data_IF_470529488519
#
_entry.id   IF_470529488519
#
_cell.length_a   1.000
_cell.length_b   1.000
_cell.length_c   1.000
_cell.angle_alpha   90.00
_cell.angle_beta   90.00
_cell.angle_gamma   90.00
#
_symmetry.space_group_name_H-M   'P 1'
#
loop_
_entity.id
_entity.type
_entity.pdbx_description
1 polymer ?
#
# COMPACT_ATOMS: atom_id res chain seq x y z
N UNK A 1 0.21 -8.57 28.44
CA UNK A 1 0.49 -7.99 26.96
C UNK A 1 -0.31 -8.83 26.24
N UNK A 2 -1.01 -8.46 25.29
CA UNK A 2 -1.72 -9.64 24.42
C UNK A 2 -0.85 -10.30 23.73
N UNK A 3 -1.41 -11.44 23.30
CA UNK A 3 -0.39 -12.45 22.27
C UNK A 3 -0.14 -11.39 21.48
N UNK A 4 -0.80 -10.38 20.73
CA UNK A 4 -0.51 -9.67 19.56
C UNK A 4 0.40 -8.73 19.61
N UNK A 5 0.79 -7.62 20.72
CA UNK A 5 1.59 -6.82 21.26
C UNK A 5 2.76 -7.95 21.12
N UNK A 6 3.36 -8.77 21.79
CA UNK A 6 4.51 -9.88 21.74
C UNK A 6 4.94 -10.33 20.30
N UNK A 7 4.63 -10.43 19.17
CA UNK A 7 4.27 -10.44 18.09
C UNK A 7 4.92 -9.65 17.11
N UNK A 8 3.98 -8.52 17.79
CA UNK A 8 4.79 -7.04 17.02
C UNK A 8 6.19 -6.90 17.59
N UNK A 9 6.86 -6.62 18.41
CA UNK A 9 8.03 -6.71 19.09
C UNK A 9 9.25 -7.05 18.46
N UNK A 10 8.55 -8.77 18.82
CA UNK A 10 9.41 -9.77 17.86
C UNK A 10 9.74 -9.86 16.71
N UNK A 11 8.79 -9.51 16.07
CA UNK A 11 8.89 -9.29 14.31
C UNK A 11 9.58 -7.83 13.73
N UNK A 12 9.60 -6.67 14.21
CA UNK A 12 9.95 -4.99 14.02
C UNK A 12 11.63 -5.87 14.30
N UNK A 13 11.98 -6.63 15.40
CA UNK A 13 13.09 -6.56 15.35
C UNK A 13 13.64 -7.31 14.53
N UNK A 14 13.11 -8.67 13.73
CA UNK A 14 13.81 -9.30 12.52
C UNK A 14 14.08 -8.24 11.53
N UNK A 15 12.68 -7.13 10.80
CA UNK A 15 13.00 -6.81 10.08
C UNK A 15 14.05 -5.33 10.69
N UNK A 16 13.99 -4.80 11.04
CA UNK A 16 15.47 -3.78 11.80
C UNK A 16 16.57 -4.49 11.29
N UNK A 17 16.68 -5.91 11.99
CA UNK A 17 17.68 -6.40 11.47
C UNK A 17 18.29 -6.66 10.11
N UNK A 18 17.28 -7.33 9.43
CA UNK A 18 17.31 -7.54 7.63
C UNK A 18 17.53 -6.25 7.28
N UNK A 19 16.79 -4.63 7.56
CA UNK A 19 17.28 -3.83 7.06
C UNK A 19 18.35 -3.32 7.48
N UNK A 20 19.02 -2.81 8.58
CA UNK A 20 20.11 -2.22 8.96
C UNK A 20 21.26 -2.46 9.40
N UNK A 21 21.46 -4.01 9.71
CA UNK A 21 22.49 -4.57 10.08
C UNK A 21 22.92 -5.67 9.25
N UNK A 22 24.56 -5.05 9.44
CA UNK A 22 25.38 -6.10 8.39
C UNK A 22 25.19 -7.12 8.37
N UNK A 23 24.75 -8.13 7.22
CA UNK A 23 25.33 -9.45 7.10
C UNK A 23 26.48 -10.04 7.92
N UNK A 24 26.45 -10.56 9.03
CA UNK A 24 27.47 -11.14 9.23
C UNK A 24 27.95 -12.29 7.88
N UNK A 25 29.38 -12.42 7.28
CA UNK A 25 29.72 -13.27 6.17
C UNK A 25 30.09 -14.59 6.81
N UNK A 26 28.77 -15.17 5.91
CA UNK A 26 29.13 -16.68 6.07
C UNK A 26 29.63 -16.95 4.45
N UNK A 27 31.36 -17.38 4.33
CA UNK A 27 32.08 -17.84 3.04
C UNK A 27 31.25 -18.98 2.49
N UNK A 28 30.43 -18.82 1.75
CA UNK A 28 30.06 -20.01 0.69
C UNK A 28 31.24 -19.69 -0.57
N UNK A 29 31.74 -20.31 -0.83
CA UNK A 29 32.47 -20.75 -2.26
C UNK A 29 31.78 -21.64 -3.12
N UNK A 30 31.81 -20.12 -4.18
CA UNK A 30 31.66 -20.99 -5.41
C UNK A 30 30.27 -20.62 -6.27
N UNK A 31 30.60 -19.84 -7.41
CA UNK A 31 30.06 -20.03 -8.62
C UNK A 31 28.77 -19.29 -9.24
N UNK A 32 28.98 -17.94 -9.72
CA UNK A 32 28.26 -17.49 -10.54
C UNK A 32 27.34 -16.50 -10.43
N UNK A 33 27.13 -14.85 -10.85
CA UNK A 33 26.61 -13.97 -11.52
C UNK A 33 25.36 -14.01 -10.73
N UNK A 34 25.25 -13.50 -9.29
CA UNK A 34 24.18 -12.66 -8.62
C UNK A 34 24.80 -10.99 -8.43
N UNK A 35 23.92 -10.17 -8.93
CA UNK A 35 23.67 -8.76 -9.10
C UNK A 35 23.53 -8.12 -7.52
N UNK A 36 24.74 -8.16 -6.66
CA UNK A 36 24.26 -8.15 -4.97
C UNK A 36 24.17 -6.41 -5.08
N UNK A 37 22.62 -5.94 -5.11
CA UNK A 37 22.84 -4.16 -4.56
C UNK A 37 21.52 -4.44 -3.32
N UNK A 38 21.84 -5.16 -2.55
CA UNK A 38 21.38 -4.58 -1.13
C UNK A 38 22.73 -4.90 0.29
N UNK A 39 23.45 -3.44 -0.37
CA UNK A 39 24.01 -2.94 0.85
C UNK A 39 23.62 -1.66 0.97
N UNK A 40 22.90 -1.50 2.18
CA UNK A 40 22.80 -0.28 3.11
C UNK A 40 24.14 -0.23 3.33
N UNK A 41 24.77 0.87 2.93
CA UNK A 41 26.49 1.31 3.17
C UNK A 41 26.47 1.04 4.59
N UNK A 42 27.64 0.07 4.86
CA UNK A 42 27.79 -0.30 6.46
C UNK A 42 28.20 0.88 6.81
N UNK A 43 27.55 1.18 7.45
CA UNK A 43 28.16 2.59 8.38
C UNK A 43 27.27 4.05 9.03
N UNK A 44 26.20 4.23 8.38
CA UNK A 44 25.00 5.57 8.81
C UNK A 44 23.86 4.86 9.60
N UNK A 45 24.24 4.90 10.91
CA UNK A 45 23.61 4.42 11.94
C UNK A 45 22.47 5.91 11.27
N UNK A 46 20.63 5.06 12.35
CA UNK A 46 20.08 6.55 11.97
C UNK A 46 20.12 7.62 12.36
N UNK A 47 19.98 9.06 12.02
CA UNK A 47 20.52 10.50 12.26
C UNK A 47 20.47 11.36 11.68
N UNK A 48 21.43 12.42 11.80
CA UNK A 48 20.66 13.72 10.98
C UNK A 48 20.14 14.04 9.89
N UNK A 49 20.83 13.51 8.84
CA UNK A 49 19.66 12.66 7.86
C UNK A 49 18.28 12.91 7.35
N UNK A 50 18.02 11.55 8.27
CA UNK A 50 17.01 11.44 7.99
C UNK A 50 16.10 12.49 9.11
N UNK A 51 16.46 12.60 10.15
CA UNK A 51 16.01 13.91 10.14
C UNK A 51 15.84 14.93 9.92
N UNK A 52 16.45 15.67 8.92
CA UNK A 52 16.40 16.74 7.84
C UNK A 52 15.50 16.25 7.11
N UNK A 53 15.76 15.00 6.41
CA UNK A 53 14.53 14.31 4.82
C UNK A 53 12.97 15.10 5.37
N UNK A 54 12.93 13.68 6.97
CA UNK A 54 11.25 13.41 7.14
C UNK A 54 10.99 15.11 7.52
N UNK A 55 12.06 15.59 8.20
CA UNK A 55 11.51 17.11 8.43
C UNK A 55 10.89 18.39 7.49
N UNK A 56 12.05 18.17 5.93
CA UNK A 56 11.98 18.84 5.15
C UNK A 56 10.73 18.40 4.43
N UNK A 57 10.27 17.11 4.45
CA UNK A 57 9.22 16.44 3.61
C UNK A 57 8.20 17.15 4.19
N UNK A 58 7.81 16.80 5.42
CA UNK A 58 6.53 17.49 6.24
C UNK A 58 6.49 18.64 6.32
N UNK A 59 7.42 19.46 6.26
CA UNK A 59 7.28 21.19 6.33
C UNK A 59 6.72 21.50 5.24
N UNK A 60 6.98 20.82 3.72
CA UNK A 60 6.47 20.98 2.77
C UNK A 60 5.42 20.05 2.28
N UNK A 61 4.74 19.50 3.20
CA UNK A 61 3.21 18.43 2.88
C UNK A 61 2.37 19.98 3.43
N UNK A 62 1.58 19.56 2.31
CA UNK A 62 0.03 20.61 3.03
C UNK A 62 -1.05 19.48 3.60
N UNK A 63 -1.54 20.47 4.95
CA UNK A 63 -2.91 19.11 5.69
C UNK A 63 -3.55 18.86 4.72
N UNK A 64 -4.71 18.36 5.07
CA UNK A 64 -5.94 18.18 4.77
C UNK A 64 -7.08 19.44 4.41
N UNK A 65 -6.50 20.56 5.17
CA UNK A 65 -7.01 22.31 5.21
C UNK A 65 -6.37 22.79 4.22
N UNK A 66 -5.33 22.78 3.78
CA UNK A 66 -4.16 23.22 3.16
C UNK A 66 -3.09 24.32 3.67
N UNK A 67 -2.93 23.65 5.04
CA UNK A 67 -1.78 24.58 5.95
C UNK A 67 -0.79 23.73 6.09
N UNK A 68 0.49 24.10 6.47
CA UNK A 68 1.68 23.63 5.96
C UNK A 68 2.52 23.74 7.75
N UNK A 69 2.65 22.37 7.68
CA UNK A 69 3.25 22.23 9.27
C UNK A 69 4.51 23.09 9.63
N UNK A 70 4.65 23.94 10.72
CA UNK A 70 6.00 24.72 10.62
C UNK A 70 7.40 23.90 10.66
N UNK A 71 8.41 24.52 10.17
CA UNK A 71 9.47 23.97 10.79
C UNK A 71 9.95 23.07 11.55
N UNK A 72 9.94 24.01 12.69
CA UNK A 72 9.99 23.89 13.90
C UNK A 72 9.61 22.46 14.72
N UNK A 73 8.04 22.31 14.41
CA UNK A 73 7.21 21.45 14.72
C UNK A 73 7.94 20.30 14.26
N UNK A 74 8.06 20.45 12.32
CA UNK A 74 8.35 19.25 11.56
C UNK A 74 9.72 18.77 12.15
N UNK A 75 10.59 19.56 12.37
CA UNK A 75 12.03 19.49 13.44
C UNK A 75 11.94 18.19 14.39
N UNK A 76 10.89 18.85 15.44
CA UNK A 76 10.98 18.34 16.64
C UNK A 76 10.28 17.36 16.97
N UNK A 77 9.41 16.50 15.87
CA UNK A 77 8.70 15.26 15.57
C UNK A 77 9.93 14.57 14.99
N UNK A 78 10.51 15.02 13.88
CA UNK A 78 11.35 13.93 12.85
C UNK A 78 12.59 13.74 14.29
N UNK A 79 13.01 14.63 15.36
CA UNK A 79 13.90 14.60 16.33
C UNK A 79 13.66 13.27 17.35
N UNK A 80 12.43 13.58 17.84
CA UNK A 80 11.58 12.33 18.49
C UNK A 80 11.50 10.67 17.71
N UNK A 81 10.84 11.04 16.79
CA UNK A 81 10.99 9.57 16.25
C UNK A 81 12.22 8.87 15.87
N UNK A 82 13.45 9.86 14.97
CA UNK A 82 14.72 9.25 14.99
C UNK A 82 15.34 8.77 16.59
N UNK A 83 15.05 9.56 17.39
CA UNK A 83 15.70 9.00 18.36
C UNK A 83 15.08 8.14 19.49
N UNK A 84 14.03 7.46 19.47
CA UNK A 84 13.14 6.81 19.73
C UNK A 84 13.57 5.49 18.76
N UNK A 85 13.47 5.07 17.54
CA UNK A 85 14.08 4.42 16.74
C UNK A 85 15.68 4.08 16.88
N UNK A 86 16.22 5.17 17.17
CA UNK A 86 17.53 4.68 17.84
C UNK A 86 17.74 3.80 19.39
N UNK A 87 16.71 4.09 19.88
CA UNK A 87 17.24 3.43 20.92
C UNK A 87 16.72 2.41 20.84
N UNK A 88 15.51 2.24 20.23
CA UNK A 88 14.95 0.84 19.65
C UNK A 88 16.43 -0.21 19.36
N UNK A 89 17.02 0.33 18.23
CA UNK A 89 18.00 -0.39 17.78
C UNK A 89 19.28 -0.67 18.48
N UNK A 90 20.09 0.15 19.87
CA UNK A 90 20.46 -0.30 21.00
C UNK A 90 19.87 -1.48 21.03
N UNK A 91 18.49 -1.57 21.87
CA UNK A 91 18.29 -2.37 22.40
C UNK A 91 17.78 -3.53 21.50
N UNK A 92 18.01 -3.97 20.42
CA UNK A 92 18.40 -5.12 19.53
C UNK A 92 19.67 -5.63 19.67
N UNK A 93 21.12 -4.63 19.59
CA UNK A 93 22.00 -5.14 19.54
C UNK A 93 22.79 -6.31 20.60
N UNK A 94 22.94 -7.51 19.93
CA UNK A 94 22.77 -8.06 21.17
C UNK A 94 21.81 -9.01 22.38
N UNK A 95 20.94 -8.39 21.99
CA UNK A 95 19.50 -8.96 22.68
C UNK A 95 18.53 -9.88 21.93
N UNK A 96 17.82 -10.76 22.90
CA UNK A 96 17.15 -11.82 22.29
C UNK A 96 15.77 -10.88 21.92
N UNK A 97 15.24 -11.54 21.16
CA UNK A 97 13.93 -11.11 20.45
C UNK A 97 12.84 -10.93 21.49
N UNK A 98 11.85 -9.70 21.33
CA UNK A 98 11.43 -9.07 21.94
C UNK A 98 11.57 -8.18 23.31
N UNK A 99 12.60 -7.52 23.02
CA UNK A 99 13.54 -6.74 23.63
C UNK A 99 12.79 -5.04 23.68
N UNK A 100 12.13 -4.44 22.72
CA UNK A 100 11.12 -3.71 22.12
C UNK A 100 10.32 -3.68 23.00
N UNK A 101 9.89 -2.02 23.51
CA UNK A 101 8.91 -1.50 23.98
C UNK A 101 7.84 -1.09 22.55
N UNK A 102 6.74 -0.87 23.16
CA UNK A 102 5.64 -0.29 21.62
C UNK A 102 5.84 0.83 21.22
N UNK A 103 6.42 2.19 22.18
CA UNK A 103 7.27 3.21 21.46
C UNK A 103 7.95 3.14 20.81
N UNK A 104 9.11 2.02 20.56
CA UNK A 104 10.63 2.58 19.90
C UNK A 104 10.27 1.29 18.87
N UNK A 105 9.00 0.38 18.78
CA UNK A 105 8.92 -0.56 17.80
C UNK A 105 8.59 0.42 16.63
N UNK A 106 7.27 1.33 17.25
CA UNK A 106 5.97 2.05 16.29
C UNK A 106 7.32 3.12 15.57
N UNK A 107 8.05 3.46 16.18
CA UNK A 107 8.99 4.70 15.87
C UNK A 107 9.97 4.13 15.09
N UNK A 108 10.56 2.73 15.23
CA UNK A 108 11.41 2.06 14.26
C UNK A 108 10.81 1.36 12.82
N UNK A 109 9.87 1.06 12.80
CA UNK A 109 9.03 0.36 11.64
C UNK A 109 8.78 2.38 11.05
N UNK A 110 8.35 3.63 11.34
CA UNK A 110 7.76 4.47 10.93
C UNK A 110 9.44 4.86 9.90
N UNK A 111 10.11 4.89 10.88
CA UNK A 111 11.82 5.83 10.30
C UNK A 111 11.96 4.66 9.37
N UNK A 112 12.31 3.37 9.36
CA UNK A 112 12.42 2.20 8.59
C UNK A 112 11.44 2.43 7.08
N UNK A 113 10.57 2.64 7.00
CA UNK A 113 9.18 2.87 5.93
C UNK A 113 9.81 4.30 5.52
N UNK A 114 10.08 5.24 5.92
CA UNK A 114 10.48 6.46 5.47
C UNK A 114 11.78 6.63 4.89
N UNK A 115 12.39 5.77 4.86
CA UNK A 115 14.11 5.97 4.43
C UNK A 115 14.43 4.68 3.88
N UNK A 116 13.49 3.24 3.65
CA UNK A 116 13.15 2.40 2.13
C UNK A 116 11.92 1.99 2.14
N UNK A 117 11.02 2.31 2.06
CA UNK A 117 9.55 2.03 1.37
C UNK A 117 8.93 3.40 1.07
N UNK A 118 9.36 4.17 0.67
CA UNK A 118 8.07 5.77 0.77
C UNK A 118 7.10 5.02 0.00
N UNK A 119 6.08 6.04 0.41
CA UNK A 119 4.81 6.47 -0.18
C UNK A 119 4.76 7.71 -0.63
N UNK A 120 4.93 7.93 -2.00
CA UNK A 120 4.99 8.90 -2.79
C UNK A 120 3.96 9.21 -3.52
N UNK A 121 3.53 10.73 -3.01
CA UNK A 121 2.38 11.02 -3.77
C UNK A 121 2.46 11.10 -5.76
N UNK A 122 1.40 10.65 -6.23
CA UNK A 122 0.86 10.69 -7.94
C UNK A 122 0.18 12.35 -7.82
N UNK A 123 1.02 12.58 -8.95
CA UNK A 123 0.54 14.33 -9.67
C UNK A 123 0.34 14.18 -10.86
N UNK A 124 -0.83 13.47 -11.28
CA UNK A 124 -1.13 13.51 -13.03
C UNK A 124 -0.21 12.54 -13.25
N UNK A 125 0.70 13.18 -14.45
CA UNK A 125 0.94 12.61 -14.92
C UNK A 125 2.84 12.23 -14.33
N UNK A 126 3.14 13.07 -13.01
CA UNK A 126 4.21 12.99 -12.68
C UNK A 126 4.12 12.10 -11.04
N UNK A 127 5.27 11.59 -10.97
CA UNK A 127 5.63 11.39 -8.91
C UNK A 127 5.99 12.54 -8.22
N UNK A 128 5.76 12.40 -6.70
CA UNK A 128 6.50 13.33 -6.04
C UNK A 128 8.24 12.64 -6.04
N UNK A 129 9.10 13.62 -6.15
CA UNK A 129 10.53 13.19 -5.80
C UNK A 129 10.90 11.95 -4.94
N UNK A 130 11.14 10.85 -5.45
CA UNK A 130 11.59 9.82 -4.65
C UNK A 130 12.39 10.19 -4.17
N UNK A 131 13.87 10.80 -4.58
CA UNK A 131 15.24 10.95 -4.21
C UNK A 131 14.78 12.42 -2.73
N UNK A 132 13.91 12.63 -2.72
CA UNK A 132 13.17 13.12 -1.15
C UNK A 132 13.42 12.63 -0.09
N UNK A 133 13.39 11.24 -0.14
CA UNK A 133 13.17 10.38 0.77
C UNK A 133 14.61 9.66 1.10
N UNK A 134 15.19 9.30 2.43
CA UNK A 134 16.42 8.70 2.96
C UNK A 134 16.43 7.18 2.19
N UNK A 135 17.82 6.79 1.57
CA UNK A 135 17.94 5.65 0.68
C UNK A 135 16.74 5.26 -0.30
N UNK A 136 16.30 5.81 -0.67
CA UNK A 136 15.16 5.56 -1.93
C UNK A 136 15.93 5.33 -3.46
N UNK A 137 17.00 5.63 -3.61
CA UNK A 137 17.35 6.14 -4.66
C UNK A 137 17.56 4.60 -5.83
N UNK A 138 16.95 3.54 -5.57
CA UNK A 138 17.19 2.10 -5.88
C UNK A 138 15.68 2.27 -6.44
N UNK A 139 14.72 2.84 -5.95
CA UNK A 139 13.21 2.89 -6.22
C UNK A 139 13.35 4.12 -7.54
N UNK A 140 13.93 5.32 -7.16
CA UNK A 140 13.64 6.30 -8.17
C UNK A 140 14.24 5.62 -9.81
N UNK A 141 15.66 5.16 -9.56
CA UNK A 141 16.58 4.01 -10.47
C UNK A 141 15.43 3.16 -11.24
N UNK A 142 14.67 2.20 -10.70
CA UNK A 142 13.54 1.65 -11.04
C UNK A 142 12.07 2.35 -11.71
N UNK A 143 11.83 2.97 -11.10
CA UNK A 143 10.32 3.69 -11.94
C UNK A 143 11.23 4.98 -12.66
N UNK A 144 12.40 5.21 -12.77
CA UNK A 144 12.87 5.63 -14.26
C UNK A 144 12.75 4.58 -15.56
N UNK A 145 13.68 3.42 -15.14
CA UNK A 145 14.02 2.68 -15.74
C UNK A 145 12.63 1.89 -16.71
N UNK A 146 11.43 2.38 -15.55
CA UNK A 146 10.22 1.78 -16.08
C UNK A 146 8.86 2.51 -16.08
N UNK A 147 8.97 3.74 -16.23
CA UNK A 147 8.25 5.15 -16.24
C UNK A 147 6.84 4.89 -16.27
N UNK A 148 7.00 4.29 -17.69
CA UNK A 148 6.06 3.94 -18.94
C UNK A 148 4.55 2.42 -18.02
N UNK A 149 5.35 1.88 -17.50
CA UNK A 149 4.40 1.22 -16.75
C UNK A 149 3.86 1.50 -15.20
N UNK A 150 4.67 2.31 -14.70
CA UNK A 150 4.23 2.61 -13.04
C UNK A 150 3.14 3.28 -13.82
N UNK A 151 3.52 4.57 -14.81
CA UNK A 151 2.78 5.37 -15.12
C UNK A 151 1.12 4.86 -15.47
N UNK A 152 1.25 3.97 -16.07
CA UNK A 152 0.44 3.53 -16.65
C UNK A 152 -0.89 2.47 -15.57
N UNK A 153 -0.08 2.21 -14.41
CA UNK A 153 -1.01 1.64 -13.53
C UNK A 153 -1.51 2.75 -12.65
N UNK A 154 -0.78 3.81 -12.41
CA UNK A 154 -1.09 5.01 -11.63
C UNK A 154 -2.64 5.46 -12.39
N UNK A 155 -2.58 5.33 -13.84
CA UNK A 155 -3.84 5.75 -14.19
C UNK A 155 -4.72 5.15 -14.52
N UNK A 156 -4.55 3.73 -14.18
CA UNK A 156 -5.63 2.59 -14.35
C UNK A 156 -5.95 2.19 -13.09
N UNK A 157 -5.53 3.06 -11.95
CA UNK A 157 -6.02 2.68 -10.85
C UNK A 157 -6.70 4.14 -9.78
N UNK A 158 -8.28 3.55 -9.38
CA UNK A 158 -9.36 4.34 -8.95
C UNK A 158 -9.62 4.66 -7.62
N UNK A 159 -9.64 5.11 -6.81
CA UNK A 159 -10.36 5.62 -5.27
C UNK A 159 -11.65 5.25 -5.70
N UNK A 160 -12.23 4.10 -4.79
CA UNK A 160 -13.17 4.07 -4.72
C UNK A 160 -14.32 5.08 -3.73
N UNK A 161 -14.51 6.46 -4.76
CA UNK A 161 -15.70 7.50 -3.73
C UNK A 161 -16.80 7.05 -3.68
N UNK A 162 -17.21 7.81 -2.21
CA UNK A 162 -18.69 7.35 -1.79
C UNK A 162 -18.98 8.94 -1.16
N UNK A 163 -20.44 8.78 -1.77
CA UNK A 163 -20.99 9.84 -1.45
C UNK A 163 -22.77 9.40 -0.32
N UNK A 164 -23.09 10.20 0.64
CA UNK A 164 -23.90 9.65 0.87
C UNK A 164 -25.14 10.62 0.61
N UNK A 165 -26.15 10.14 0.59
CA UNK A 165 -27.12 10.89 -0.76
C UNK A 165 -28.14 11.37 0.74
N UNK A 166 -27.94 10.50 1.40
CA UNK A 166 -29.06 11.17 3.07
C UNK A 166 -28.09 12.17 3.72
N UNK A 167 -26.98 12.07 3.57
CA UNK A 167 -25.79 13.46 4.49
C UNK A 167 -25.54 13.79 3.59
N UNK A 168 -25.79 14.91 2.99
CA UNK A 168 -25.29 15.39 1.89
C UNK A 168 -23.75 16.10 1.85
N UNK A 169 -23.33 15.83 2.72
CA UNK A 169 -21.72 16.89 3.01
C UNK A 169 -20.85 15.59 3.29
N UNK A 170 -21.28 14.45 3.57
CA UNK A 170 -20.35 13.07 3.72
C UNK A 170 -19.63 12.43 2.53
N UNK A 171 -18.57 12.18 2.12
CA UNK A 171 -18.21 12.16 1.50
C UNK A 171 -16.54 10.96 1.79
N UNK A 172 -16.14 10.15 1.36
CA UNK A 172 -15.01 9.55 1.70
C UNK A 172 -14.07 8.27 0.43
N UNK A 173 -13.35 8.19 0.43
CA UNK A 173 -12.62 6.93 -0.26
C UNK A 173 -13.13 5.84 0.57
N UNK A 174 -13.29 5.06 0.09
CA UNK A 174 -14.06 3.30 1.11
C UNK A 174 -12.49 2.55 1.04
N UNK A 175 -11.85 2.21 -0.40
CA UNK A 175 -10.76 2.03 -0.79
C UNK A 175 -10.34 2.13 -2.32
N UNK A 176 -9.66 0.87 -3.15
CA UNK A 176 -9.01 1.13 -4.39
C UNK A 176 -9.50 0.12 -5.11
N UNK A 177 -10.00 0.59 -6.48
CA UNK A 177 -10.26 -0.61 -7.87
C UNK A 177 -9.43 0.14 -8.68
N UNK A 178 -9.36 -0.95 -9.79
CA UNK A 178 -8.78 -1.31 -11.32
C UNK A 178 -9.58 -1.85 -12.14
N UNK A 179 -9.19 -1.40 -13.41
CA UNK A 179 -9.98 -1.78 -14.56
C UNK A 179 -9.30 -3.56 -14.82
N UNK A 180 -9.95 -4.19 -14.90
CA UNK A 180 -10.00 -5.46 -15.30
C UNK A 180 -10.04 -6.07 -16.48
N UNK A 181 -10.85 -5.56 -17.45
CA UNK A 181 -11.14 -5.79 -18.41
C UNK A 181 -12.88 -4.47 -19.33
N UNK A 182 -13.15 -4.46 -20.28
CA UNK A 182 -14.04 -3.84 -20.86
C UNK A 182 -15.44 -3.78 -19.77
N UNK A 183 -15.88 -2.72 -19.61
CA UNK A 183 -16.78 -2.71 -18.67
C UNK A 183 -16.86 -3.33 -17.02
N UNK A 184 -15.08 -4.29 -16.66
CA UNK A 184 -15.54 -4.33 -15.22
C UNK A 184 -14.33 -3.63 -14.59
N UNK A 185 -14.52 -3.30 -13.07
CA UNK A 185 -13.10 -3.55 -12.35
C UNK A 185 -13.54 -4.47 -11.36
N UNK A 186 -11.97 -4.49 -10.67
CA UNK A 186 -11.87 -5.57 -9.55
C UNK A 186 -11.60 -4.66 -7.95
N UNK A 187 -11.96 -5.17 -7.12
CA UNK A 187 -11.75 -4.62 -5.50
C UNK A 187 -11.99 -5.58 -4.54
N UNK A 188 -11.73 -5.47 -3.29
CA UNK A 188 -11.91 -6.02 -2.53
C UNK A 188 -13.76 -6.24 -2.40
N UNK A 189 -13.84 -7.57 -1.63
CA UNK A 189 -15.19 -7.54 -1.04
C UNK A 189 -15.53 -7.09 0.43
N UNK A 190 -14.58 -6.88 1.27
CA UNK A 190 -14.44 -5.87 1.78
C UNK A 190 -14.86 -4.33 1.85
N UNK A 191 -13.99 -3.67 0.51
CA UNK A 191 -14.71 -2.38 -0.08
C UNK A 191 -15.74 -2.00 0.17
N UNK A 192 -16.90 -3.30 -0.55
CA UNK A 192 -18.42 -3.72 -0.28
C UNK A 192 -18.77 -3.47 1.26
N UNK A 193 -18.09 -4.23 1.16
CA UNK A 193 -18.94 -5.47 2.99
C UNK A 193 -17.96 -5.39 3.88
N UNK A 194 -17.66 -4.04 4.58
CA UNK A 194 -16.50 -4.21 5.64
C UNK A 194 -16.98 -4.92 6.82
N UNK A 195 -16.23 -5.43 7.49
CA UNK A 195 -16.38 -6.17 9.01
C UNK A 195 -16.06 -5.04 10.05
N UNK A 196 -17.25 -5.56 11.16
CA UNK A 196 -17.60 -4.81 11.81
C UNK A 196 -18.82 -3.78 11.88
N UNK A 197 -18.24 -2.77 12.43
CA UNK A 197 -19.83 -1.19 12.33
C UNK A 197 -19.11 -0.53 10.97
N UNK A 198 -18.17 -0.99 9.88
CA UNK A 198 -18.10 -0.21 8.61
C UNK A 198 -19.41 -0.06 7.82
N UNK A 199 -19.46 1.00 6.95
CA UNK A 199 -20.40 1.48 6.29
C UNK A 199 -21.07 0.29 4.71
N UNK A 200 -21.96 -0.71 4.87
CA UNK A 200 -22.11 -1.45 3.76
C UNK A 200 -22.53 -0.67 2.52
N UNK A 201 -21.94 -0.93 1.63
CA UNK A 201 -22.50 0.04 0.25
C UNK A 201 -23.00 -0.82 -0.69
N UNK A 202 -23.44 -2.44 -0.08
CA UNK A 202 -24.47 -2.79 -1.06
C UNK A 202 -24.79 -4.49 -0.64
N UNK A 203 -26.33 -4.60 -1.17
CA UNK A 203 -26.38 -6.33 -0.61
C UNK A 203 -26.47 -7.41 -1.46
N UNK A 204 -26.31 -8.43 -0.36
CA UNK A 204 -26.01 -9.30 -1.43
C UNK A 204 -27.59 -10.17 -1.94
N UNK A 205 -27.41 -10.80 -3.17
CA UNK A 205 -28.45 -11.13 -3.70
C UNK A 205 -28.69 -12.29 -2.99
N UNK A 206 -29.81 -12.79 -2.22
CA UNK A 206 -29.69 -14.26 -1.83
C UNK A 206 -29.66 -15.33 -2.53
N UNK A 207 -28.77 -16.62 -2.08
CA UNK A 207 -28.22 -17.27 -2.77
C UNK A 207 -27.33 -17.40 -3.99
N UNK A 208 -26.70 -16.05 -4.07
CA UNK A 208 -25.99 -16.08 -5.35
C UNK A 208 -24.65 -15.11 -4.74
N UNK A 209 -23.63 -15.44 -5.81
CA UNK A 209 -22.49 -14.21 -5.56
C UNK A 209 -22.36 -12.91 -6.05
N UNK A 210 -23.78 -12.49 -6.38
CA UNK A 210 -24.07 -11.31 -6.90
C UNK A 210 -24.47 -10.54 -6.13
N UNK A 211 -24.37 -9.14 -5.77
CA UNK A 211 -25.12 -8.18 -5.17
C UNK A 211 -25.41 -6.77 -5.92
N UNK A 212 -26.37 -5.99 -5.11
CA UNK A 212 -26.60 -4.52 -5.55
C UNK A 212 -26.24 -3.80 -5.00
N UNK A 213 -25.69 -2.00 -5.33
CA UNK A 213 -25.55 -0.72 -4.72
C UNK A 213 -26.80 -0.83 -4.06
N UNK A 214 -26.51 -0.05 -2.62
CA UNK A 214 -27.51 0.41 -2.01
C UNK A 214 -27.91 1.80 -2.28
N UNK A 215 -29.34 2.47 -2.62
CA UNK A 215 -29.70 3.40 -3.25
C UNK A 215 -29.54 4.95 -2.17
N UNK A 216 -28.94 4.65 -1.10
CA UNK A 216 -28.26 6.00 -0.33
C UNK A 216 -26.64 6.04 -0.50
N UNK A 217 -25.86 5.76 -1.60
CA UNK A 217 -25.07 5.64 -1.94
C UNK A 217 -24.36 5.70 -2.86
N UNK A 218 -23.62 6.91 -3.56
CA UNK A 218 -23.74 7.41 -4.81
C UNK A 218 -22.18 6.68 -4.56
N UNK A 219 -21.50 6.08 -5.41
CA UNK A 219 -20.44 5.13 -5.56
C UNK A 219 -19.81 5.39 -6.69
N UNK A 220 -18.86 5.89 -6.99
CA UNK A 220 -17.58 6.54 -8.26
C UNK A 220 -16.78 5.82 -8.36
N UNK A 221 -15.70 5.37 -9.13
CA UNK A 221 -14.36 4.70 -9.68
C UNK A 221 -13.60 5.97 -10.05
N UNK A 222 -13.09 6.79 -9.43
CA UNK A 222 -12.22 8.07 -9.58
C UNK A 222 -10.70 7.58 -10.10
N UNK A 223 -10.58 7.56 -10.78
CA UNK A 223 -8.90 7.44 -11.58
C UNK A 223 -8.38 8.55 -11.51
N UNK A 224 -8.52 9.91 -11.32
CA UNK A 224 -8.08 10.72 -11.57
C UNK A 224 -7.63 11.56 -10.06
N UNK A 225 -7.93 10.71 -8.95
CA UNK A 225 -8.27 11.47 -7.41
C UNK A 225 -6.86 11.09 -6.72
N UNK A 226 -5.92 12.30 -7.41
CA UNK A 226 -4.63 11.96 -6.97
C UNK A 226 -4.63 13.40 -6.76
N UNK A 227 -2.86 14.18 -6.41
CA UNK A 227 -2.44 15.53 -6.32
C UNK A 227 -2.08 16.05 -7.66
N UNK A 228 -2.54 16.21 -8.22
CA UNK A 228 -2.24 16.37 -10.45
C UNK A 228 -3.23 17.64 -10.29
N UNK A 229 -3.27 18.21 -11.50
CA UNK A 229 -4.08 18.72 -12.06
C UNK A 229 -5.88 18.31 -11.92
N UNK A 230 -7.00 18.81 -11.87
CA UNK A 230 -8.04 18.46 -12.02
C UNK A 230 -8.07 17.60 -13.58
N UNK A 231 -8.28 16.40 -13.71
CA UNK A 231 -9.17 15.84 -14.68
C UNK A 231 -10.10 15.21 -14.44
N UNK A 232 -11.41 14.81 -15.57
CA UNK A 232 -12.74 13.84 -15.33
C UNK A 232 -12.27 12.50 -16.10
N UNK A 233 -11.63 11.79 -14.79
CA UNK A 233 -11.62 10.34 -15.11
C UNK A 233 -12.17 9.48 -14.11
N UNK A 234 -13.58 9.20 -14.34
CA UNK A 234 -14.80 8.60 -13.48
C UNK A 234 -15.26 7.76 -13.86
N UNK A 235 -15.88 6.28 -13.33
CA UNK A 235 -17.14 5.85 -13.50
C UNK A 235 -17.98 5.44 -12.42
N UNK A 236 -19.05 5.09 -13.22
CA UNK A 236 -19.93 4.93 -12.38
C UNK A 236 -20.27 3.38 -12.49
N UNK A 237 -20.53 2.61 -11.07
CA UNK A 237 -20.75 0.79 -10.78
C UNK A 237 -22.18 0.79 -11.59
N UNK A 238 -22.76 0.17 -12.11
CA UNK A 238 -23.74 -0.58 -12.62
C UNK A 238 -24.65 -1.40 -11.81
N UNK A 239 -23.16 -2.49 -11.92
CA UNK A 239 -23.75 -4.10 -11.40
C UNK A 239 -22.69 -4.36 -10.27
N UNK A 240 -22.80 -5.39 -9.62
CA UNK A 240 -21.78 -6.44 -8.91
C UNK A 240 -22.37 -7.72 -8.74
N UNK A 241 -21.28 -8.13 -10.12
CA UNK A 241 -21.54 -9.50 -10.70
C UNK A 241 -20.96 -10.60 -9.78
N UNK A 242 -20.08 -10.43 -9.01
CA UNK A 242 -19.14 -11.32 -8.04
C UNK A 242 -19.30 -10.69 -6.74
N UNK A 243 -19.27 -11.25 -5.58
CA UNK A 243 -18.28 -10.24 -4.51
C UNK A 243 -17.95 -11.60 -3.95
N UNK A 244 -16.74 -12.57 -3.03
CA UNK A 244 -16.72 -13.11 -2.58
C UNK A 244 -17.76 -13.79 -1.20
N UNK A 245 -17.70 -14.71 -0.55
CA UNK A 245 -18.66 -14.80 0.55
C UNK A 245 -17.26 -14.86 1.93
N UNK A 246 -18.03 -14.60 2.92
CA UNK A 246 -16.97 -14.69 4.00
C UNK A 246 -16.32 -15.43 4.66
N UNK A 247 -16.62 -16.63 4.32
CA UNK A 247 -15.78 -18.02 4.26
C UNK A 247 -14.61 -18.00 2.93
N UNK A 248 -14.99 -17.29 1.76
CA UNK A 248 -14.21 -17.64 0.30
C UNK A 248 -12.77 -17.66 0.98
N UNK A 249 -11.31 -18.26 0.64
CA UNK A 249 -10.15 -18.01 0.90
C UNK A 249 -9.97 -16.38 0.18
N UNK A 250 -10.30 -15.85 -0.51
CA UNK A 250 -10.15 -14.63 -1.30
C UNK A 250 -10.97 -13.40 -0.82
N UNK A 251 -10.20 -12.62 -0.60
CA UNK A 251 -11.31 -11.23 -0.63
C UNK A 251 -11.75 -10.22 -1.47
N UNK A 252 -11.98 -10.75 -2.48
CA UNK A 252 -12.63 -9.78 -3.60
C UNK A 252 -14.08 -9.79 -4.15
N UNK A 253 -14.64 -8.43 -5.13
CA UNK A 253 -15.11 -8.30 -5.62
C UNK A 253 -15.11 -7.74 -7.00
N UNK A 254 -15.67 -8.27 -8.28
CA UNK A 254 -15.99 -7.68 -9.16
C UNK A 254 -17.11 -6.69 -9.81
N UNK A 255 -17.07 -5.31 -10.14
CA UNK A 255 -17.98 -4.12 -10.14
C UNK A 255 -17.85 -4.55 -11.61
N UNK A 256 -19.31 -4.17 -12.38
CA UNK A 256 -19.93 -3.77 -13.42
C UNK A 256 -19.87 -2.38 -13.46
N UNK A 257 -19.25 -1.61 -14.40
CA UNK A 257 -19.18 0.00 -14.50
C UNK A 257 -19.11 0.67 -15.92
N UNK A 258 -18.95 1.59 -16.34
CA UNK A 258 -18.93 2.48 -17.30
C UNK A 258 -18.71 3.94 -16.90
N UNK A 259 -18.43 4.54 -18.22
CA UNK A 259 -17.59 5.56 -17.83
C UNK A 259 -18.48 6.88 -17.88
N UNK A 260 -18.09 7.58 -16.93
CA UNK A 260 -19.24 8.80 -16.48
C UNK A 260 -18.61 10.05 -17.16
N UNK A 261 -16.65 9.94 -17.40
CA UNK A 261 -16.07 10.90 -17.83
C UNK A 261 -14.70 10.67 -18.27
N UNK A 262 -14.10 10.32 -19.23
CA UNK A 262 -13.16 9.49 -19.97
C UNK A 262 -12.82 8.17 -20.24
N UNK A 263 -11.86 8.14 -20.83
CA UNK A 263 -11.36 6.51 -20.89
C UNK A 263 -10.53 5.90 -20.04
N UNK A 264 -10.36 4.92 -18.98
CA UNK A 264 -9.15 4.49 -18.67
C UNK A 264 -8.83 3.12 -18.99
N UNK A 265 -7.57 3.17 -19.17
CA UNK A 265 -6.73 1.38 -19.64
C UNK A 265 -6.94 0.79 -18.81
N UNK A 266 -7.79 -1.01 -19.13
CA UNK A 266 -7.73 -1.87 -18.08
C UNK A 266 -6.31 -2.19 -17.93
N UNK A 267 -5.64 -2.83 -16.56
CA UNK A 267 -5.10 -3.68 -16.11
C UNK A 267 -4.72 -5.05 -16.52
N UNK A 268 -4.43 -6.09 -16.92
CA UNK A 268 -3.80 -7.68 -17.07
C UNK A 268 -4.19 -8.25 -15.67
N UNK A 269 -4.22 -9.13 -15.15
CA UNK A 269 -4.18 -10.01 -14.19
C UNK A 269 -3.57 -11.19 -14.43
N UNK A 270 -2.26 -10.70 -13.88
CA UNK A 270 -0.92 -11.78 -14.23
C UNK A 270 -1.31 -13.09 -14.52
N UNK A 271 -1.07 -14.00 -15.26
CA UNK A 271 -0.59 -15.74 -14.99
C UNK A 271 0.67 -16.20 -14.51
N UNK A 272 1.55 -15.44 -14.52
CA UNK A 272 2.86 -15.57 -13.87
C UNK A 272 2.69 -15.29 -11.94
N UNK A 273 3.66 -15.96 -11.79
CA UNK A 273 3.32 -15.85 -9.46
C UNK A 273 3.68 -14.60 -9.49
N UNK A 274 3.59 -14.29 -8.60
CA UNK A 274 3.69 -13.20 -7.36
C UNK A 274 5.87 -13.37 -7.51
N UNK A 275 5.62 -14.54 -7.14
CA UNK A 275 6.91 -14.64 -7.15
C UNK A 275 8.34 -14.80 -8.16
N UNK A 276 7.63 -14.14 -9.27
CA UNK A 276 8.75 -14.29 -10.11
C UNK A 276 9.12 -12.16 -10.08
N UNK A 277 9.05 -11.78 -9.23
CA UNK A 277 9.46 -10.32 -9.30
C UNK A 277 10.23 -10.28 -7.77
N UNK A 278 11.23 -9.91 -7.96
CA UNK A 278 12.18 -9.52 -6.69
C UNK A 278 11.62 -8.05 -5.95
N UNK A 279 10.94 -6.99 -7.01
CA UNK A 279 10.96 -5.70 -6.46
C UNK A 279 9.14 -5.49 -6.64
N UNK A 280 8.32 -5.01 -5.96
CA UNK A 280 7.18 -4.42 -6.31
C UNK A 280 6.86 -3.07 -5.59
N UNK A 281 5.41 -2.43 -6.48
CA UNK A 281 4.39 -1.38 -6.27
C UNK A 281 3.49 -1.89 -6.07
N UNK A 282 2.60 -1.05 -5.14
CA UNK A 282 1.44 -0.70 -5.08
C UNK A 282 0.89 0.47 -5.33
N UNK A 283 0.04 0.90 -6.02
CA UNK A 283 -0.84 2.12 -6.44
C UNK A 283 -2.18 2.19 -5.39
N UNK A 284 -2.31 2.83 -4.74
CA UNK A 284 -3.59 2.86 -3.76
C UNK A 284 -3.69 4.28 -3.12
N UNK A 285 -4.85 4.79 -2.40
CA UNK A 285 -5.84 5.87 -1.75
C UNK A 285 -5.69 5.90 -0.21
N UNK A 286 -4.55 6.39 0.46
CA UNK A 286 -4.34 6.24 1.73
C UNK A 286 -5.64 6.95 2.74
N UNK A 287 -6.89 6.57 3.16
CA UNK A 287 -7.75 6.61 3.57
C UNK A 287 -7.55 7.96 4.49
N UNK A 288 -8.44 8.78 4.85
CA UNK A 288 -8.52 9.97 5.79
C UNK A 288 -8.49 9.07 7.25
N UNK A 289 -7.47 9.43 8.32
CA UNK A 289 -7.06 9.21 9.53
C UNK A 289 -7.58 10.47 10.57
N UNK A 290 -8.86 10.18 11.03
CA UNK A 290 -9.02 11.36 12.44
C UNK A 290 -7.94 12.10 12.91
N UNK A 291 -7.66 11.34 13.85
CA UNK A 291 -5.79 11.66 14.36
C UNK A 291 -5.02 10.83 13.81
N UNK A 292 -3.91 11.61 13.31
CA UNK A 292 -2.93 10.33 12.32
C UNK A 292 -1.79 10.52 13.39
N UNK A 293 -1.52 9.33 13.54
CA UNK A 293 -0.39 8.87 14.40
C UNK A 293 0.92 9.63 13.75
N UNK A 294 1.63 9.59 14.70
CA UNK A 294 3.18 10.59 13.77
C UNK A 294 4.21 9.15 13.26
N UNK A 295 3.49 8.33 13.36
CA UNK A 295 4.21 7.29 12.28
C UNK A 295 3.65 7.28 11.45
N UNK A 296 2.30 7.10 11.43
CA UNK A 296 1.39 7.11 9.52
C UNK A 296 2.46 8.65 9.40
N UNK A 297 1.81 9.68 10.33
CA UNK A 297 2.23 10.90 9.30
C UNK A 297 3.49 10.91 8.87
N UNK A 298 4.94 10.65 9.81
CA UNK A 298 6.17 10.46 9.16
C UNK A 298 6.12 9.80 8.38
N UNK A 299 5.24 8.80 7.62
CA UNK A 299 5.62 8.26 6.26
C UNK A 299 4.45 8.75 5.02
N UNK A 300 3.70 8.98 5.66
CA UNK A 300 2.25 9.59 4.57
C UNK A 300 2.10 11.12 4.50
N UNK A 301 2.73 11.66 5.11
CA UNK A 301 2.36 12.90 5.71
C UNK A 301 0.83 13.00 6.17
N UNK A 302 -0.17 13.76 6.14
CA UNK A 302 -1.66 13.80 6.32
C UNK A 302 -2.21 12.93 5.28
N UNK A 303 -2.51 11.89 5.20
CA UNK A 303 -4.00 10.82 4.21
C UNK A 303 -4.84 11.72 4.15
N UNK A 304 -4.61 12.56 3.11
CA UNK A 304 -5.67 12.61 2.41
C UNK A 304 -6.60 12.25 1.28
N UNK A 305 -6.33 11.12 1.06
CA UNK A 305 -7.06 10.21 0.64
C UNK A 305 -6.44 9.92 -1.08
N UNK A 306 -5.26 11.12 -1.68
CA UNK A 306 -5.06 11.43 -2.43
C UNK A 306 -3.90 9.84 -2.96
N UNK A 307 -4.33 9.65 -4.15
CA UNK A 307 -3.51 8.24 -4.82
C UNK A 307 -1.69 8.26 -4.01
N UNK A 308 -1.74 7.40 -3.66
CA UNK A 308 0.13 7.01 -3.84
C UNK A 308 0.75 6.01 -4.48
N UNK A 309 1.96 5.68 -4.83
CA UNK A 309 2.72 4.48 -5.09
C UNK A 309 3.87 4.18 -3.76
N UNK A 310 3.51 3.12 -3.17
CA UNK A 310 4.35 2.15 -2.26
C UNK A 310 5.71 1.61 -2.75
N UNK A 311 6.33 1.42 -2.48
CA UNK A 311 7.53 0.39 -3.02
C UNK A 311 7.52 -0.85 -1.77
N UNK A 312 8.29 -1.75 -2.42
CA UNK A 312 8.64 -3.02 -1.43
C UNK A 312 8.25 -4.32 -1.79
N UNK A 313 8.91 -5.33 -1.18
CA UNK A 313 9.29 -6.85 -1.83
C UNK A 313 8.25 -7.54 -0.90
N UNK A 314 8.43 -8.66 -1.39
CA UNK A 314 7.88 -9.95 -0.80
C UNK A 314 9.06 -10.64 0.16
N UNK A 315 8.02 -10.56 1.55
CA UNK A 315 8.35 -11.10 2.63
C UNK A 315 8.39 -12.76 3.21
N UNK A 316 7.62 -13.34 2.40
CA UNK A 316 7.45 -14.72 2.33
C UNK A 316 8.38 -15.75 1.46
N UNK A 317 8.74 -16.82 1.89
CA UNK A 317 9.11 -17.58 1.07
C UNK A 317 8.33 -18.18 -0.05
N UNK A 318 8.91 -18.73 -0.97
CA UNK A 318 7.49 -19.35 -1.86
C UNK A 318 7.07 -20.88 -1.60
N UNK A 319 5.58 -20.96 -1.58
CA UNK A 319 5.08 -21.92 -1.39
C UNK A 319 4.06 -22.36 -2.51
N UNK A 320 3.92 -23.96 -2.68
CA UNK A 320 3.52 -24.07 -3.65
C UNK A 320 1.37 -24.32 -3.11
N UNK A 321 0.88 -23.63 -4.17
CA UNK A 321 -0.59 -23.15 -3.53
C UNK A 321 -0.66 -22.13 -2.75
N UNK A 322 0.64 -21.32 -2.56
CA UNK A 322 -0.01 -20.17 -1.35
C UNK A 322 -0.76 -19.24 -2.02
N UNK A 323 -1.85 -18.20 -1.33
CA UNK A 323 -2.94 -18.05 -1.69
C UNK A 323 -2.95 -16.58 -1.18
N UNK A 324 -2.22 -16.44 -0.01
CA UNK A 324 -1.79 -15.36 0.17
C UNK A 324 -0.71 -14.83 0.71
N UNK A 325 -0.16 -13.58 0.50
CA UNK A 325 1.64 -13.24 0.20
C UNK A 325 1.69 -12.31 0.99
N UNK A 326 2.59 -11.79 1.61
CA UNK A 326 3.28 -10.80 2.77
C UNK A 326 4.11 -9.85 1.89
N UNK A 327 3.79 -8.58 2.17
CA UNK A 327 5.21 -7.28 1.52
C UNK A 327 5.26 -6.43 2.46
N UNK A 328 6.05 -5.54 2.58
CA UNK A 328 6.68 -5.23 3.17
C UNK A 328 5.94 -3.29 2.72
N UNK A 329 5.82 -3.22 1.58
CA UNK A 329 5.32 -1.89 0.81
C UNK A 329 4.55 -1.25 1.98
N UNK A 330 4.53 0.05 2.24
CA UNK A 330 3.50 1.16 3.22
C UNK A 330 2.31 1.00 2.71
N UNK A 331 1.38 0.52 3.57
CA UNK A 331 0.10 1.29 3.40
C UNK A 331 -0.77 0.79 4.87
N UNK A 332 -1.84 2.22 4.45
CA UNK A 332 -2.70 2.34 5.55
C UNK A 332 -4.10 2.11 4.70
N UNK A 333 -5.42 2.06 5.63
CA UNK A 333 -6.53 1.96 5.69
C UNK A 333 -7.10 2.70 4.20
N UNK A 334 -7.65 2.22 3.25
CA UNK A 334 -7.82 2.79 2.07
C UNK A 334 -7.07 2.00 0.91
N UNK A 335 -5.43 1.51 1.17
CA UNK A 335 -5.28 0.56 -0.09
C UNK A 335 -6.03 -0.86 -0.14
N UNK A 336 -7.31 -1.43 0.37
CA UNK A 336 -7.62 -2.33 0.11
C UNK A 336 -8.44 -2.04 -1.42
N UNK A 337 -7.89 -3.40 -1.96
CA UNK A 337 -8.45 -3.07 -3.55
C UNK A 337 -7.44 -3.07 -4.83
N UNK A 338 -6.02 -2.19 -4.00
CA UNK A 338 -4.91 -2.19 -5.25
C UNK A 338 -4.30 -3.32 -5.32
N UNK A 339 -3.84 -3.54 -6.82
CA UNK A 339 -2.77 -4.22 -7.72
C UNK A 339 -1.92 -4.46 -6.94
N UNK A 340 -1.31 -5.42 -6.83
CA UNK A 340 0.60 -5.34 -6.22
C UNK A 340 0.86 -5.96 -7.74
N UNK A 341 1.93 -5.46 -8.21
CA UNK A 341 3.34 -5.01 -9.24
C UNK A 341 4.34 -5.30 -9.44
N UNK A 342 5.08 -5.84 -9.92
CA UNK A 342 6.41 -5.63 -10.64
C UNK A 342 6.42 -4.92 -11.56
N UNK A 343 7.88 -3.93 -11.54
CA UNK A 343 8.20 -3.04 -12.74
C UNK A 343 8.28 -3.25 -14.08
N UNK A 344 8.60 -4.48 -14.11
CA UNK A 344 8.84 -4.99 -16.00
C UNK A 344 7.62 -5.01 -16.70
N UNK A 345 6.60 -5.24 -16.09
CA UNK A 345 5.21 -5.14 -16.88
C UNK A 345 4.08 -4.32 -16.22
N UNK A 346 2.99 -3.82 -16.10
CA UNK A 346 1.64 -3.12 -15.71
C UNK A 346 0.85 -4.34 -15.54
N UNK A 347 1.39 -6.02 -15.09
CA UNK A 347 0.27 -7.04 -14.64
C UNK A 347 0.18 -6.67 -13.04
N UNK A 348 -1.20 -7.23 -12.75
CA UNK A 348 -1.20 -7.28 -11.25
C UNK A 348 -1.04 -8.75 -11.11
N UNK A 349 -0.15 -8.92 -10.09
CA UNK A 349 0.55 -10.01 -9.31
C UNK A 349 -0.14 -10.52 -8.22
N UNK A 350 -0.89 -9.57 -7.53
CA UNK A 350 -1.63 -9.93 -6.37
C UNK A 350 -2.71 -8.80 -6.51
N UNK A 351 -4.08 -9.09 -5.20
CA UNK A 351 -5.13 -7.77 -4.66
C UNK A 351 -4.70 -7.94 -3.27
N UNK A 352 -3.87 -6.29 -2.85
CA UNK A 352 -4.14 -6.28 -1.57
C UNK A 352 -5.00 -6.42 -0.89
N UNK A 353 -5.45 -6.39 0.48
CA UNK A 353 -6.31 -6.22 1.03
C UNK A 353 -6.28 -6.15 2.89
N UNK A 354 -5.29 -6.19 2.96
CA UNK A 354 -5.23 -6.28 4.91
C UNK A 354 -3.89 -5.89 4.93
N UNK A 355 -3.42 -4.52 5.75
CA UNK A 355 -2.23 -4.13 6.60
C UNK A 355 -2.30 -4.53 7.86
N UNK A 356 -1.02 -4.82 8.37
CA UNK A 356 -0.71 -5.00 9.72
C UNK A 356 1.03 -4.84 9.95
N UNK A 357 0.86 -3.44 11.12
CA UNK A 357 2.39 -3.10 11.78
C UNK A 357 2.80 -4.04 11.97
N UNK A 358 2.35 -5.16 12.62
CA UNK A 358 3.17 -6.56 12.81
C UNK A 358 3.50 -7.55 11.91
N UNK A 359 2.36 -7.67 11.25
CA UNK A 359 2.76 -9.10 10.14
C UNK A 359 2.80 -8.81 8.64
N UNK A 360 3.58 -7.30 8.53
CA UNK A 360 3.36 -6.94 7.11
C UNK A 360 1.60 -6.69 6.61
N UNK A 361 1.87 -6.35 5.51
CA UNK A 361 0.90 -6.09 4.31
C UNK A 361 0.47 -7.39 3.55
N UNK A 362 -0.79 -7.74 3.74
CA UNK A 362 -0.95 -8.83 2.68
C UNK A 362 -1.81 -8.90 1.71
N UNK A 363 -1.49 -9.45 0.56
CA UNK A 363 -2.17 -9.51 -0.74
C UNK A 363 -2.61 -11.20 -1.13
N UNK A 364 -3.57 -11.46 -1.48
CA UNK A 364 -3.55 -12.55 -2.79
C UNK A 364 -3.65 -12.77 -4.10
N UNK A 365 -2.60 -13.85 -4.25
CA UNK A 365 -1.89 -14.09 -5.20
C UNK A 365 -2.82 -13.77 -6.58
N UNK A 366 -2.47 -13.59 -7.63
CA UNK A 366 -3.04 -13.29 -9.10
C UNK A 366 -3.78 -15.18 -9.38
N UNK A 367 -2.82 -15.88 -9.10
CA UNK A 367 -2.83 -17.24 -9.39
C UNK A 367 -4.33 -18.23 -8.90
N UNK A 368 -4.32 -17.89 -7.80
CA UNK A 368 -5.56 -17.78 -6.71
C UNK A 368 -6.65 -16.99 -7.37
N UNK A 369 -6.55 -15.89 -7.64
CA UNK A 369 -8.40 -15.14 -7.86
C UNK A 369 -8.58 -15.97 -9.45
N UNK A 370 -7.26 -16.22 -10.54
CA UNK A 370 -7.79 -16.65 -11.69
C UNK A 370 -8.14 -18.11 -11.09
N UNK A 371 -8.07 -19.36 -10.39
CA UNK A 371 -8.25 -20.20 -10.08
C UNK A 371 -9.46 -20.47 -9.05
N UNK A 372 -9.91 -19.19 -8.98
CA UNK A 372 -11.33 -19.07 -7.99
C UNK A 372 -11.99 -19.63 -9.54
N UNK A 373 -13.45 -20.59 -8.42
CA UNK A 373 -14.18 -21.41 -9.61
C UNK A 373 -15.23 -20.12 -9.87
N UNK A 374 -15.41 -18.98 -10.00
CA UNK A 374 -16.67 -18.21 -9.94
C UNK A 374 -15.89 -16.83 -11.00
N UNK A 375 -15.36 -16.39 -9.82
CA UNK A 375 -14.11 -15.33 -10.26
C UNK A 375 -13.57 -15.15 -11.33
N UNK A 376 -12.61 -16.48 -11.73
CA UNK A 376 -11.44 -17.07 -12.60
C UNK A 376 -11.98 -16.53 -13.83
N UNK A 377 -13.17 -17.39 -14.75
CA UNK A 377 -13.98 -17.31 -15.67
C UNK A 377 -14.29 -15.61 -15.61
N UNK A 378 -14.35 -14.95 -15.21
CA UNK A 378 -14.16 -13.46 -15.21
C UNK A 378 -13.26 -12.15 -15.45
N UNK A 379 -12.07 -12.84 -15.17
CA UNK A 379 -10.50 -12.02 -15.37
C UNK A 379 -10.46 -12.46 -16.95
N UNK A 380 -10.03 -11.53 -17.96
CA UNK A 380 -9.50 -11.72 -18.91
C UNK A 380 -8.40 -12.58 -19.72
#
# INVERSE_FOLDING_TARGET
MNGVDGLKLERTARWARRLLMPRGGAQEAGGELGVGYESASPGSGLGQADISAIASRLASARTSKGETVSRTEAEGLARSLVADARRGLEKLEGAAEGVLGQPEAVALEAVLLTRGRPAVKVMGAELEDINAYPESGMWAQLVDDHRANVMAVTMATAAVRVTDTLLTDRQWVQGTAFLIGDGLAMTNRHVLFPPGQGTRLARRLPGTTNARMKGEYEVLLDFAFDSGARRDLTYRITGVPFVAEDADPIDAAVLQVEPVAGAAKPLTVSKNSIFDIDRLFIVGHPGRVGNVPDDIFAVFGEPDERKRVSFGTLMDMVEPGQIHVVHDASTIGGYSGAGVLGFATAQVRALHYWGDSVSGNRAIASDALRAHKVLGPMIP
#
